data_IF_035253442845
#
_entry.id   IF_035253442845
#
_cell.length_a   1.000
_cell.length_b   1.000
_cell.length_c   1.000
_cell.angle_alpha   90.00
_cell.angle_beta   90.00
_cell.angle_gamma   90.00
#
_symmetry.space_group_name_H-M   'P 1'
#
loop_
_entity.id
_entity.type
_entity.pdbx_description
1 polymer ?
#
# COMPACT_ATOMS: atom_id res chain seq x y z
N UNK A 1 -12.76 11.39 -6.59
CA UNK A 1 -11.61 12.88 -7.38
C UNK A 1 -10.98 11.77 -8.48
N UNK A 2 -11.31 12.43 -9.46
CA UNK A 2 -10.25 10.82 -10.74
C UNK A 2 -8.56 11.91 -10.58
N UNK A 3 -7.82 10.95 -10.74
CA UNK A 3 -6.48 11.20 -11.13
C UNK A 3 -5.87 10.88 -12.45
N UNK A 4 -4.65 11.70 -13.48
CA UNK A 4 -4.51 11.62 -14.74
C UNK A 4 -3.47 10.44 -14.29
N UNK A 5 -2.91 9.44 -14.98
CA UNK A 5 -1.65 8.56 -15.00
C UNK A 5 -0.72 9.36 -15.50
N UNK A 6 0.43 9.71 -15.17
CA UNK A 6 1.49 9.99 -15.05
C UNK A 6 2.27 9.36 -16.65
N UNK A 7 1.58 8.34 -16.75
CA UNK A 7 2.48 7.47 -17.73
C UNK A 7 1.80 7.14 -18.70
N UNK A 8 0.81 6.96 -18.67
CA UNK A 8 -0.34 7.22 -19.99
C UNK A 8 -1.22 7.87 -20.14
N UNK A 9 -1.19 8.41 -19.33
CA UNK A 9 -2.55 9.31 -19.42
C UNK A 9 -4.25 9.32 -19.07
N UNK A 10 -3.83 7.34 -18.75
CA UNK A 10 -5.26 7.33 -18.69
C UNK A 10 -6.34 7.58 -16.83
N UNK A 11 -7.39 7.10 -17.16
CA UNK A 11 -7.81 7.30 -15.96
C UNK A 11 -7.42 7.10 -14.69
N UNK A 12 -7.17 6.85 -13.30
CA UNK A 12 -6.90 6.24 -12.03
C UNK A 12 -8.13 6.55 -11.30
N UNK A 13 -8.67 5.44 -10.84
CA UNK A 13 -9.48 5.18 -9.88
C UNK A 13 -9.16 4.35 -8.66
N UNK A 14 -9.98 5.37 -7.74
CA UNK A 14 -9.76 3.95 -6.17
C UNK A 14 -9.93 2.67 -5.92
N UNK A 15 -8.91 2.21 -5.48
CA UNK A 15 -8.78 0.64 -5.73
C UNK A 15 -8.43 -0.01 -4.47
N UNK A 16 -8.13 -0.95 -3.85
CA UNK A 16 -6.67 -1.21 -3.13
C UNK A 16 -5.85 -2.45 -3.81
N UNK A 17 -4.79 -2.87 -3.04
CA UNK A 17 -3.19 -3.03 -3.66
C UNK A 17 -2.89 -4.25 -2.20
N UNK A 18 -2.37 -4.83 -2.61
CA UNK A 18 -0.96 -5.52 -1.76
C UNK A 18 0.20 -4.83 -2.13
N UNK A 19 0.65 -4.48 -0.23
CA UNK A 19 1.95 -4.18 -0.64
C UNK A 19 2.94 -4.95 0.19
N UNK A 20 3.63 -5.60 -0.47
CA UNK A 20 4.75 -6.42 -0.20
C UNK A 20 5.81 -5.55 0.35
N UNK A 21 6.83 -5.57 1.11
CA UNK A 21 8.00 -5.15 1.78
C UNK A 21 9.07 -6.34 2.58
N UNK A 22 10.17 -6.19 2.00
CA UNK A 22 10.87 -7.14 2.41
C UNK A 22 11.92 -6.34 3.93
N UNK A 23 11.75 -6.69 5.14
CA UNK A 23 12.47 -6.41 6.15
C UNK A 23 14.05 -7.02 6.30
N UNK A 24 14.54 -6.76 7.30
CA UNK A 24 16.03 -7.48 7.05
C UNK A 24 15.91 -8.66 7.65
N UNK A 25 14.64 -9.34 8.79
CA UNK A 25 14.23 -10.69 9.14
C UNK A 25 13.22 -11.11 9.05
N UNK A 26 12.06 -10.36 8.22
CA UNK A 26 10.96 -10.96 7.96
C UNK A 26 10.62 -10.11 6.57
N UNK A 27 9.54 -10.86 6.24
CA UNK A 27 8.63 -10.41 4.85
C UNK A 27 7.37 -9.56 5.62
N UNK A 28 6.91 -8.85 5.12
CA UNK A 28 5.39 -8.21 5.68
C UNK A 28 4.88 -7.59 4.08
N UNK A 29 3.41 -8.55 4.42
CA UNK A 29 2.30 -8.49 3.05
C UNK A 29 1.82 -7.54 4.08
N UNK A 30 0.78 -6.11 3.70
CA UNK A 30 0.01 -5.77 3.78
C UNK A 30 -1.37 -5.82 2.77
N UNK A 31 -2.19 -6.08 3.61
CA UNK A 31 -3.46 -6.01 2.26
C UNK A 31 -4.35 -5.10 2.12
N UNK A 32 -5.25 -4.93 1.12
CA UNK A 32 -6.36 -3.98 1.10
C UNK A 32 -5.64 -2.71 1.68
N UNK A 33 -4.76 -2.17 0.96
CA UNK A 33 -4.22 -1.08 0.76
C UNK A 33 -4.74 0.24 -0.04
N UNK A 34 -5.44 1.43 0.49
CA UNK A 34 -5.83 2.30 -0.58
C UNK A 34 -5.16 2.61 -1.48
N UNK A 35 -5.60 3.02 -2.85
CA UNK A 35 -4.92 3.39 -4.19
C UNK A 35 -5.53 3.65 -4.85
N UNK A 36 -5.06 4.34 -6.04
CA UNK A 36 -5.72 5.01 -7.10
C UNK A 36 -4.88 3.90 -8.14
N UNK A 37 -5.93 3.45 -8.90
CA UNK A 37 -5.27 2.47 -9.82
C UNK A 37 -5.67 3.02 -11.25
N UNK A 38 -4.37 3.07 -12.08
CA UNK A 38 -4.68 3.28 -13.87
C UNK A 38 -5.62 2.00 -14.36
N UNK A 39 -6.43 2.46 -15.11
CA UNK A 39 -7.08 1.56 -15.80
C UNK A 39 -6.80 0.98 -16.99
N UNK A 40 -5.94 1.80 -17.76
CA UNK A 40 -5.30 1.65 -18.84
C UNK A 40 -4.04 0.21 -18.49
N UNK A 41 -2.96 1.08 -17.82
CA UNK A 41 -1.80 0.77 -17.42
C UNK A 41 -1.24 -0.16 -16.12
N UNK A 42 -2.28 -0.09 -15.32
CA UNK A 42 -2.07 -0.75 -14.13
C UNK A 42 -1.39 0.08 -13.01
N UNK A 43 -1.24 0.97 -13.69
CA UNK A 43 0.04 1.83 -12.17
C UNK A 43 -0.90 1.74 -11.13
N UNK A 44 -0.20 1.92 -9.75
CA UNK A 44 -0.71 2.02 -8.83
C UNK A 44 -0.42 3.28 -7.98
N UNK A 45 -0.75 4.42 -7.18
CA UNK A 45 -0.20 5.55 -6.50
C UNK A 45 -1.14 5.12 -5.39
N UNK A 46 -0.20 5.63 -4.32
CA UNK A 46 -0.64 5.43 -3.18
C UNK A 46 -0.26 7.28 -2.61
N UNK A 47 -0.85 7.24 -1.42
CA UNK A 47 -1.21 8.65 -1.22
C UNK A 47 -0.32 9.12 -0.08
N UNK A 48 0.43 10.50 0.32
CA UNK A 48 1.49 9.90 1.42
C UNK A 48 1.00 10.02 2.79
N UNK A 49 -0.37 9.82 2.88
CA UNK A 49 -0.79 9.34 4.02
C UNK A 49 -1.03 8.10 4.39
N UNK A 50 -1.33 6.88 3.49
CA UNK A 50 -1.27 5.71 2.76
C UNK A 50 -0.12 5.60 3.20
N UNK A 51 1.07 6.23 2.11
CA UNK A 51 2.41 5.98 3.06
C UNK A 51 3.13 5.67 4.26
N UNK A 52 2.53 7.16 5.02
CA UNK A 52 2.78 7.08 6.50
C UNK A 52 2.44 5.99 6.98
N UNK A 53 1.25 5.52 6.96
CA UNK A 53 0.72 4.18 7.42
C UNK A 53 1.22 3.31 7.67
N UNK A 54 1.49 2.96 6.34
CA UNK A 54 2.33 1.79 6.20
C UNK A 54 3.56 1.83 7.12
N UNK A 55 4.70 2.68 6.53
CA UNK A 55 5.56 2.94 7.84
C UNK A 55 5.22 2.94 8.90
N UNK A 56 4.15 3.44 9.91
CA UNK A 56 3.81 3.21 10.84
C UNK A 56 3.72 1.71 11.09
N UNK A 57 3.11 0.43 10.33
CA UNK A 57 3.13 -0.58 10.49
C UNK A 57 4.00 -1.22 10.47
N UNK A 58 5.22 -0.82 9.51
CA UNK A 58 6.21 -1.46 9.20
C UNK A 58 7.23 -1.55 10.67
N UNK A 59 6.72 -0.37 10.88
CA UNK A 59 7.81 -0.26 12.32
C UNK A 59 7.83 -0.75 13.95
N UNK A 60 5.89 -0.99 13.73
CA UNK A 60 5.54 -1.87 14.27
C UNK A 60 5.93 -3.55 14.32
N UNK A 61 5.78 -3.96 13.07
CA UNK A 61 6.19 -5.32 12.89
C UNK A 61 7.73 -5.62 12.95
N UNK A 62 8.25 -4.67 13.23
CA UNK A 62 9.93 -5.15 13.02
C UNK A 62 10.79 -4.77 14.28
N UNK A 63 9.66 -4.95 15.09
CA UNK A 63 9.82 -5.05 16.71
C UNK A 63 8.92 -6.78 17.25
N UNK A 64 8.21 -7.11 15.99
CA UNK A 64 8.27 -8.60 16.33
C UNK A 64 9.02 -9.56 15.88
N UNK A 65 9.25 -10.54 16.63
CA UNK A 65 9.90 -11.78 15.87
C UNK A 65 9.29 -12.53 15.24
N UNK A 66 9.10 -12.44 13.78
CA UNK A 66 8.31 -13.23 12.79
C UNK A 66 9.20 -13.38 11.63
N UNK A 67 9.11 -14.30 10.70
CA UNK A 67 9.86 -14.88 9.11
C UNK A 67 8.62 -14.15 8.50
N UNK A 68 7.51 -14.22 8.59
CA UNK A 68 6.25 -13.71 7.79
C UNK A 68 5.50 -12.98 8.58
N UNK A 69 4.88 -11.86 8.11
CA UNK A 69 3.72 -11.00 8.97
C UNK A 69 2.62 -10.87 7.65
N UNK A 70 1.68 -11.25 7.90
CA UNK A 70 0.08 -10.73 7.06
C UNK A 70 -0.34 -9.84 7.68
N UNK A 71 -0.86 -8.47 7.31
CA UNK A 71 -1.38 -7.59 8.28
C UNK A 71 -2.29 -7.09 6.93
N UNK A 72 -3.35 -6.74 7.41
CA UNK A 72 -4.85 -5.89 6.51
C UNK A 72 -4.44 -4.23 7.02
N UNK A 73 -4.47 -3.84 5.79
CA UNK A 73 -4.22 -2.17 6.24
C UNK A 73 -5.84 -1.49 7.18
N UNK A 74 -5.27 -1.31 8.26
CA UNK A 74 -5.86 -0.92 9.27
C UNK A 74 -7.07 0.23 8.15
N UNK A 75 -8.61 -0.27 8.95
CA UNK A 75 -10.10 0.62 7.84
C UNK A 75 -9.78 1.81 8.68
N UNK A 76 -8.55 2.86 8.69
CA UNK A 76 -8.04 4.02 9.65
C UNK A 76 -9.57 4.85 8.32
N UNK A 77 -10.78 4.77 9.20
CA UNK A 77 -11.41 5.64 8.55
C UNK A 77 -10.98 6.77 9.07
N UNK A 78 -10.40 6.81 9.84
CA UNK A 78 -9.80 7.51 10.94
C UNK A 78 -8.39 8.84 10.29
#
# INVERSE_FOLDING_TARGET
MSMTCFFCKGEMKPSTTIHTVQLKNCVVVIKNVPCLKCEQCGEVVLSADTVEKIEHILQTVEKAVAEITVVNFPDCAA
#
